data_IF_018192336154
#
_entry.id   IF_018192336154
#
_cell.length_a   1.000
_cell.length_b   1.000
_cell.length_c   1.000
_cell.angle_alpha   90.00
_cell.angle_beta   90.00
_cell.angle_gamma   90.00
#
_symmetry.space_group_name_H-M   'P 1'
#
loop_
_entity.id
_entity.type
_entity.pdbx_description
1 polymer ?
#
# COMPACT_ATOMS: atom_id res chain seq x y z
N UNK A 1 13.91 -17.45 39.64
CA UNK A 1 13.06 -16.70 40.29
C UNK A 1 13.69 -15.23 40.36
N UNK A 2 15.04 -15.58 41.07
CA UNK A 2 15.72 -14.30 40.86
C UNK A 2 16.14 -13.20 40.23
N UNK A 3 16.24 -13.24 38.25
CA UNK A 3 16.62 -12.57 37.21
C UNK A 3 15.24 -11.80 36.78
N UNK A 4 14.01 -12.35 36.74
CA UNK A 4 12.97 -12.16 36.63
C UNK A 4 12.13 -10.84 37.97
N UNK A 5 12.93 -10.91 38.89
CA UNK A 5 12.58 -10.26 40.19
C UNK A 5 13.35 -8.63 39.79
N UNK A 6 14.56 -8.80 39.67
CA UNK A 6 15.40 -8.27 39.41
C UNK A 6 15.50 -7.23 38.27
N UNK A 7 15.09 -8.06 37.35
CA UNK A 7 14.67 -7.21 35.80
C UNK A 7 13.25 -6.37 36.12
N UNK A 8 12.39 -6.68 37.30
CA UNK A 8 11.34 -6.20 37.78
C UNK A 8 11.42 -4.80 38.27
N UNK A 9 12.43 -5.02 39.77
CA UNK A 9 12.95 -3.96 40.19
C UNK A 9 13.09 -2.76 39.60
N UNK A 10 14.47 -3.57 38.55
CA UNK A 10 14.98 -2.61 37.73
C UNK A 10 14.21 -1.30 36.90
N UNK A 11 12.84 -2.51 36.46
CA UNK A 11 11.79 -1.79 35.54
C UNK A 11 10.65 -0.84 36.35
N UNK A 12 10.63 -1.02 37.72
CA UNK A 12 9.61 -0.39 38.83
C UNK A 12 10.96 1.08 39.09
N UNK A 13 12.01 0.75 39.10
CA UNK A 13 13.43 2.19 39.33
C UNK A 13 13.43 2.70 38.07
N UNK A 14 12.84 2.15 36.67
CA UNK A 14 12.81 3.01 35.85
C UNK A 14 11.61 4.17 35.72
N UNK A 15 10.48 3.18 36.33
CA UNK A 15 9.28 3.73 36.34
C UNK A 15 8.75 4.93 37.37
N UNK A 16 9.99 4.85 38.27
CA UNK A 16 9.87 6.09 39.25
C UNK A 16 10.52 7.39 38.23
N UNK A 17 9.38 8.33 38.76
CA UNK A 17 9.98 9.56 38.56
C UNK A 17 11.06 10.61 39.42
N UNK A 18 12.40 10.52 39.14
CA UNK A 18 13.17 10.81 40.47
C UNK A 18 13.10 12.02 41.01
N UNK A 19 12.97 12.88 40.05
CA UNK A 19 12.55 14.54 40.26
C UNK A 19 11.61 14.57 41.68
N UNK A 20 10.68 13.49 41.69
CA UNK A 20 9.59 13.87 43.27
C UNK A 20 10.00 13.18 44.47
N UNK A 21 11.16 12.67 44.64
CA UNK A 21 11.98 12.54 45.99
C UNK A 21 13.12 13.67 46.28
N UNK A 22 13.14 14.72 44.91
CA UNK A 22 13.82 15.68 45.21
C UNK A 22 13.01 16.69 46.26
N UNK A 23 13.55 17.36 47.33
CA UNK A 23 12.75 18.24 48.29
C UNK A 23 12.26 19.47 47.91
N UNK A 24 11.15 19.97 47.99
CA UNK A 24 10.28 21.24 47.31
C UNK A 24 11.39 22.46 46.92
N UNK A 25 12.55 22.53 48.09
CA UNK A 25 13.53 23.52 48.66
C UNK A 25 14.37 24.03 47.26
N UNK A 26 14.36 22.89 46.74
CA UNK A 26 15.17 22.69 45.48
C UNK A 26 15.06 23.48 44.36
N UNK A 27 13.49 23.31 43.79
CA UNK A 27 13.63 24.20 42.84
C UNK A 27 13.50 26.24 43.25
N UNK A 28 12.95 25.96 44.61
CA UNK A 28 13.11 27.75 45.10
C UNK A 28 14.79 27.79 44.98
N UNK A 29 15.50 27.49 44.85
CA UNK A 29 16.87 27.67 44.75
C UNK A 29 17.33 27.78 43.41
N UNK A 30 17.15 26.85 42.85
CA UNK A 30 17.36 26.66 41.23
C UNK A 30 16.44 27.64 40.14
N UNK A 31 15.58 27.78 40.73
CA UNK A 31 14.35 28.90 39.73
C UNK A 31 14.90 30.35 39.18
N UNK A 32 15.96 31.00 40.04
CA UNK A 32 16.34 32.17 39.69
C UNK A 32 17.47 32.17 38.53
N UNK A 33 18.26 30.90 38.71
CA UNK A 33 18.77 30.44 37.38
C UNK A 33 18.36 30.11 35.96
N UNK A 34 17.17 29.63 35.80
CA UNK A 34 16.80 29.06 34.86
C UNK A 34 16.57 29.78 33.73
N UNK A 35 16.33 31.25 34.04
CA UNK A 35 16.22 31.80 32.81
C UNK A 35 18.03 32.18 31.86
N UNK A 36 18.82 32.42 32.44
CA UNK A 36 20.48 32.23 32.31
C UNK A 36 20.56 30.36 31.54
N UNK A 37 20.13 29.48 32.34
CA UNK A 37 20.29 28.06 32.02
C UNK A 37 19.41 28.01 30.44
N UNK A 38 18.35 28.36 30.33
CA UNK A 38 17.57 28.58 29.30
C UNK A 38 18.32 28.92 28.16
N UNK A 39 19.01 30.15 28.17
CA UNK A 39 19.81 31.14 27.33
C UNK A 39 21.14 30.01 26.77
N UNK A 40 21.65 29.55 27.90
CA UNK A 40 22.43 28.76 27.67
C UNK A 40 22.63 27.52 26.80
N UNK A 41 21.33 27.22 27.17
CA UNK A 41 21.13 26.11 26.44
C UNK A 41 20.49 26.39 24.56
N UNK A 42 19.93 27.06 25.05
CA UNK A 42 19.52 27.90 23.66
C UNK A 42 20.99 27.87 22.42
N UNK A 43 22.09 28.54 23.34
CA UNK A 43 23.28 28.97 22.48
C UNK A 43 24.34 27.50 22.19
N UNK A 44 23.99 26.74 23.19
CA UNK A 44 24.90 24.85 22.90
C UNK A 44 24.23 24.64 21.61
N UNK A 45 23.16 24.24 21.63
CA UNK A 45 21.71 23.65 20.80
C UNK A 45 22.21 24.37 19.15
N UNK A 46 22.31 25.41 18.77
CA UNK A 46 22.10 26.25 18.00
C UNK A 46 23.94 26.45 17.13
N UNK A 47 24.78 26.18 18.01
CA UNK A 47 26.16 26.10 18.16
C UNK A 47 26.67 24.93 17.58
N UNK A 48 25.84 23.53 18.11
CA UNK A 48 25.67 22.11 18.00
C UNK A 48 25.43 21.42 17.00
N UNK A 49 24.06 21.28 17.02
CA UNK A 49 23.16 20.92 16.06
C UNK A 49 22.90 21.68 14.61
N UNK A 50 23.20 20.80 13.71
CA UNK A 50 23.23 21.90 12.24
C UNK A 50 21.81 21.94 11.98
N UNK A 51 20.98 21.19 12.63
CA UNK A 51 19.17 21.20 12.00
C UNK A 51 18.87 22.63 12.51
N UNK A 52 19.62 23.04 13.66
CA UNK A 52 19.07 24.42 14.45
C UNK A 52 20.14 25.78 13.98
N UNK A 53 21.06 25.19 13.18
CA UNK A 53 22.40 26.47 13.00
C UNK A 53 21.45 27.07 12.20
N UNK A 54 20.71 28.17 12.37
CA UNK A 54 20.00 29.62 11.86
C UNK A 54 19.76 30.59 12.86
N UNK A 55 19.67 31.75 12.23
CA UNK A 55 19.33 32.52 13.21
C UNK A 55 17.89 32.31 13.64
N UNK A 56 18.00 32.67 14.96
CA UNK A 56 16.31 32.33 16.07
C UNK A 56 15.38 33.35 15.60
N UNK A 57 15.13 33.91 14.43
CA UNK A 57 14.41 35.04 13.76
C UNK A 57 12.86 34.32 13.67
N UNK A 58 11.87 35.33 13.88
CA UNK A 58 10.70 34.64 13.98
C UNK A 58 10.05 33.46 14.54
N UNK A 59 8.58 33.10 13.89
CA UNK A 59 7.90 32.02 14.78
C UNK A 59 9.04 30.24 15.00
N UNK A 60 9.79 30.52 14.13
CA UNK A 60 10.85 29.11 14.61
C UNK A 60 11.69 29.33 15.74
N UNK A 61 12.37 30.54 15.93
CA UNK A 61 13.13 30.72 17.17
C UNK A 61 12.49 31.28 18.63
N UNK A 62 11.31 31.94 18.41
CA UNK A 62 10.45 31.60 19.07
C UNK A 62 9.69 30.93 19.53
N UNK A 63 9.60 29.87 18.47
CA UNK A 63 8.83 28.13 19.40
C UNK A 63 9.85 27.46 19.69
N UNK A 64 11.27 28.15 19.84
CA UNK A 64 12.64 26.61 20.86
C UNK A 64 12.73 27.63 21.68
N UNK A 65 12.73 28.84 21.62
CA UNK A 65 13.03 29.77 22.86
C UNK A 65 11.79 28.94 24.24
N UNK A 66 10.63 29.42 23.28
CA UNK A 66 9.25 28.78 24.12
C UNK A 66 9.45 27.56 24.95
N UNK A 67 9.94 26.13 24.02
CA UNK A 67 9.81 25.45 24.38
C UNK A 67 11.23 24.88 25.57
N UNK A 68 12.49 25.18 25.21
CA UNK A 68 13.13 25.32 26.35
C UNK A 68 12.58 25.73 27.46
N UNK A 69 12.18 27.12 27.76
CA UNK A 69 12.28 27.43 29.52
C UNK A 69 10.57 26.94 29.50
N UNK A 70 9.64 26.51 28.96
CA UNK A 70 8.61 25.50 29.34
C UNK A 70 9.25 24.41 29.72
N UNK A 71 10.07 23.62 29.07
CA UNK A 71 11.12 22.17 29.80
C UNK A 71 11.26 22.85 31.32
N UNK A 72 12.03 23.36 31.19
CA UNK A 72 12.70 24.20 32.66
C UNK A 72 11.64 24.67 33.27
N UNK A 73 10.69 25.11 33.27
CA UNK A 73 9.77 25.92 33.97
C UNK A 73 9.08 24.59 35.04
N UNK A 74 8.48 23.41 33.84
CA UNK A 74 8.06 22.83 34.15
C UNK A 74 8.44 21.41 35.02
N UNK A 75 10.12 21.20 34.63
CA UNK A 75 10.41 20.04 35.40
C UNK A 75 10.62 21.17 36.89
N UNK A 76 10.55 22.64 37.13
CA UNK A 76 11.02 22.97 38.40
C UNK A 76 9.73 22.96 39.10
N UNK A 77 8.52 23.12 38.22
CA UNK A 77 7.28 23.20 38.81
C UNK A 77 6.98 21.71 39.64
N UNK A 78 7.37 20.30 38.56
CA UNK A 78 7.40 19.33 39.05
C UNK A 78 7.87 18.68 40.51
N UNK A 79 9.04 19.63 40.41
CA UNK A 79 10.18 19.46 41.86
C UNK A 79 9.65 19.97 42.96
N UNK A 80 8.61 21.45 42.92
CA UNK A 80 7.87 22.32 43.75
C UNK A 80 6.54 21.83 44.45
N UNK A 81 6.36 20.79 43.43
CA UNK A 81 4.61 19.87 43.81
C UNK A 81 5.20 19.00 44.43
N UNK A 82 6.05 17.87 44.31
CA UNK A 82 6.58 16.39 44.91
C UNK A 82 5.28 15.74 44.00
N UNK A 83 4.51 16.35 43.55
CA UNK A 83 3.31 15.21 42.57
C UNK A 83 3.23 15.52 41.17
N UNK A 84 2.43 14.76 40.58
CA UNK A 84 2.07 15.41 39.56
C UNK A 84 1.37 16.56 38.66
N UNK A 85 2.30 17.31 38.47
CA UNK A 85 1.71 18.28 37.53
C UNK A 85 1.24 18.04 36.33
N UNK A 86 0.16 18.53 35.74
CA UNK A 86 -0.54 18.33 34.05
C UNK A 86 0.34 19.05 33.46
N UNK A 87 0.98 17.58 32.56
CA UNK A 87 1.54 17.74 31.53
C UNK A 87 1.05 18.59 30.08
N UNK A 88 1.81 19.74 29.63
CA UNK A 88 0.74 19.72 28.79
C UNK A 88 1.23 19.01 26.97
N UNK A 89 0.81 18.71 26.30
CA UNK A 89 1.13 18.02 25.51
C UNK A 89 2.21 18.61 24.26
N UNK A 90 2.82 19.33 24.79
CA UNK A 90 4.00 20.47 24.20
C UNK A 90 5.20 19.81 23.53
N UNK A 91 5.45 18.93 24.35
CA UNK A 91 6.62 17.96 23.39
C UNK A 91 6.09 16.82 23.01
N UNK A 92 4.85 16.29 22.49
CA UNK A 92 4.29 16.05 21.24
C UNK A 92 4.22 16.67 20.49
N UNK A 93 3.51 17.70 20.67
CA UNK A 93 3.77 18.78 19.47
C UNK A 93 5.22 19.29 19.20
N UNK A 94 6.08 19.37 19.71
CA UNK A 94 7.41 19.49 19.12
C UNK A 94 7.79 18.72 18.22
N UNK A 95 7.78 16.83 18.77
CA UNK A 95 8.26 15.98 17.68
C UNK A 95 7.15 16.24 16.62
N UNK A 96 5.73 16.00 16.84
CA UNK A 96 4.87 16.82 15.12
C UNK A 96 5.13 17.96 14.31
N UNK A 97 6.32 18.97 15.44
CA UNK A 97 6.35 20.09 13.98
C UNK A 97 8.01 19.69 13.87
N UNK A 98 8.73 18.89 14.55
CA UNK A 98 10.15 18.50 13.62
C UNK A 98 9.49 17.51 12.10
N UNK A 99 8.84 16.87 12.23
CA UNK A 99 8.12 16.05 11.10
C UNK A 99 7.75 16.87 9.85
N UNK A 100 6.86 17.81 10.82
CA UNK A 100 6.14 18.97 9.58
C UNK A 100 7.02 19.45 8.98
N UNK A 101 8.54 20.24 9.92
CA UNK A 101 9.33 20.62 9.00
C UNK A 101 10.38 19.88 8.26
N UNK A 102 10.61 18.86 8.23
CA UNK A 102 11.35 17.92 7.32
C UNK A 102 12.50 17.72 8.26
N UNK A 103 12.54 18.27 9.81
CA UNK A 103 13.77 17.75 10.41
C UNK A 103 13.84 16.22 10.91
N UNK A 104 15.09 15.60 11.17
CA UNK A 104 14.85 14.71 11.84
C UNK A 104 14.70 14.43 13.38
N UNK A 105 13.84 13.06 13.93
CA UNK A 105 13.53 13.46 15.58
C UNK A 105 15.32 13.07 16.02
N UNK A 106 16.67 12.44 15.65
CA UNK A 106 17.39 13.15 16.36
C UNK A 106 18.43 13.83 16.08
N UNK A 107 17.59 15.43 15.58
CA UNK A 107 18.39 16.81 15.62
C UNK A 107 17.53 16.96 17.06
N UNK A 108 16.37 16.38 17.29
CA UNK A 108 15.71 17.03 18.23
C UNK A 108 15.89 16.24 19.40
N UNK A 109 16.15 14.75 19.71
CA UNK A 109 16.97 14.53 20.29
C UNK A 109 18.48 14.18 20.86
N UNK A 110 19.12 15.22 20.17
CA UNK A 110 20.53 15.70 19.94
C UNK A 110 20.63 17.37 20.99
N UNK A 111 19.30 18.01 20.68
CA UNK A 111 19.24 19.12 21.38
C UNK A 111 18.52 18.99 23.01
N UNK A 112 17.69 17.94 22.95
CA UNK A 112 17.46 17.33 24.52
C UNK A 112 19.06 17.13 25.08
N UNK A 113 20.07 16.34 24.62
CA UNK A 113 20.96 15.89 25.54
C UNK A 113 22.59 16.74 25.67
N UNK A 114 22.16 17.60 24.43
CA UNK A 114 22.98 19.38 25.09
C UNK A 114 22.64 19.84 26.15
N UNK A 115 21.08 20.45 25.99
CA UNK A 115 19.99 21.02 26.86
C UNK A 115 20.48 20.39 28.24
N UNK A 116 20.64 19.17 28.66
CA UNK A 116 20.50 18.60 29.77
C UNK A 116 21.86 18.59 30.06
N UNK A 117 22.99 18.40 29.34
CA UNK A 117 24.19 18.54 30.22
C UNK A 117 24.64 20.34 30.27
N UNK A 118 23.74 20.96 29.75
CA UNK A 118 23.67 22.39 29.93
C UNK A 118 23.23 22.82 31.14
N UNK A 119 21.90 21.83 31.58
CA UNK A 119 20.91 22.22 32.70
C UNK A 119 22.14 21.76 33.91
N UNK A 120 22.47 20.39 33.58
CA UNK A 120 23.35 19.48 34.68
C UNK A 120 24.13 20.54 35.27
N UNK A 121 24.70 20.67 34.26
CA UNK A 121 26.36 21.86 34.54
C UNK A 121 26.02 22.78 35.45
N UNK A 122 25.23 23.70 35.24
CA UNK A 122 24.67 24.59 35.65
C UNK A 122 23.78 25.05 36.86
N UNK A 123 23.29 23.88 36.84
CA UNK A 123 22.33 23.25 38.07
C UNK A 123 22.87 23.40 39.28
N UNK A 124 24.43 22.18 38.71
CA UNK A 124 24.87 21.73 40.46
C UNK A 124 26.06 22.83 40.67
N UNK A 125 26.48 23.94 39.82
CA UNK A 125 27.23 24.99 40.54
C UNK A 125 26.27 25.80 41.27
N UNK A 126 25.21 26.08 40.87
CA UNK A 126 24.08 26.87 41.32
C UNK A 126 23.82 25.98 43.16
N UNK A 127 23.97 24.79 42.65
CA UNK A 127 23.35 23.67 43.85
C UNK A 127 24.75 23.07 45.06
N UNK A 128 26.31 23.40 44.65
CA UNK A 128 27.12 23.83 45.36
C UNK A 128 27.06 25.12 46.23
N UNK A 129 26.82 26.62 45.88
CA UNK A 129 27.00 27.33 46.12
C UNK A 129 25.62 27.76 47.30
N UNK A 130 24.57 27.16 47.10
CA UNK A 130 23.99 27.06 48.25
C UNK A 130 23.56 26.19 49.15
N UNK A 131 24.71 25.15 49.41
CA UNK A 131 25.24 24.56 50.37
C UNK A 131 24.82 23.08 50.15
N UNK A 132 23.95 22.20 48.75
CA UNK A 132 23.03 21.24 48.56
C UNK A 132 24.36 19.81 48.91
N UNK A 133 23.66 19.07 49.50
CA UNK A 133 24.62 17.99 50.06
C UNK A 133 24.77 16.95 48.41
N UNK A 134 25.57 16.33 48.17
CA UNK A 134 26.34 15.57 47.40
C UNK A 134 25.03 14.38 46.94
N UNK A 135 24.39 13.98 47.63
CA UNK A 135 23.52 13.15 47.73
C UNK A 135 22.13 13.62 46.95
N UNK A 136 22.18 15.02 47.03
CA UNK A 136 20.88 15.51 46.49
C UNK A 136 21.15 16.29 45.16
N UNK A 137 22.64 16.30 45.17
CA UNK A 137 23.18 16.52 43.66
C UNK A 137 23.39 15.54 42.96
N UNK A 138 23.73 14.19 42.83
CA UNK A 138 23.08 12.50 42.21
C UNK A 138 21.78 12.51 42.03
N UNK A 139 20.71 13.10 43.12
CA UNK A 139 19.75 13.09 42.80
C UNK A 139 18.78 14.05 41.61
N UNK A 140 19.77 15.10 41.67
CA UNK A 140 18.91 16.29 40.85
C UNK A 140 19.84 15.71 39.15
N UNK A 141 21.02 15.14 39.32
CA UNK A 141 21.47 14.34 37.92
C UNK A 141 20.33 13.21 37.37
N UNK A 142 20.46 12.08 38.72
CA UNK A 142 19.05 11.29 37.88
C UNK A 142 17.91 11.65 37.05
N UNK A 143 17.50 12.95 38.14
CA UNK A 143 15.73 13.53 37.88
C UNK A 143 16.23 14.25 36.69
N UNK A 144 17.34 15.18 35.81
CA UNK A 144 17.48 15.59 34.53
C UNK A 144 17.63 14.76 33.63
N UNK A 145 18.21 13.42 33.42
CA UNK A 145 18.37 12.73 33.01
C UNK A 145 16.82 11.62 32.44
N UNK A 146 16.43 11.35 33.80
CA UNK A 146 15.21 11.01 33.23
C UNK A 146 14.18 11.78 32.87
N UNK A 147 14.01 12.98 32.72
CA UNK A 147 12.84 14.07 32.14
C UNK A 147 13.47 14.00 31.24
N UNK A 148 14.49 14.20 30.47
CA UNK A 148 15.51 14.06 29.27
C UNK A 148 14.76 12.83 28.35
N UNK A 149 15.04 11.84 29.02
CA UNK A 149 14.17 10.45 28.50
C UNK A 149 12.64 10.69 27.94
N UNK A 150 11.91 11.06 29.41
CA UNK A 150 10.68 11.39 29.05
C UNK A 150 10.44 11.97 28.18
N UNK A 151 11.23 13.41 27.67
CA UNK A 151 10.35 14.40 26.72
C UNK A 151 10.59 13.77 25.50
N UNK A 152 12.03 12.76 25.41
CA UNK A 152 12.18 12.39 24.42
C UNK A 152 11.29 11.01 23.72
N UNK A 153 10.72 10.44 24.91
CA UNK A 153 9.52 9.40 24.51
C UNK A 153 8.25 10.03 23.84
N UNK A 154 8.20 10.75 24.68
CA UNK A 154 6.88 12.16 23.97
C UNK A 154 7.17 12.97 22.70
N UNK A 155 8.00 13.02 22.43
CA UNK A 155 8.55 13.59 21.31
C UNK A 155 8.54 12.59 20.05
N UNK A 156 9.09 11.39 20.69
CA UNK A 156 9.03 10.41 19.51
C UNK A 156 7.72 10.08 19.06
N UNK A 157 6.55 9.95 20.36
CA UNK A 157 5.60 9.46 20.04
C UNK A 157 4.64 10.50 18.91
N UNK A 158 5.16 12.13 19.12
CA UNK A 158 4.40 13.10 18.81
C UNK A 158 4.91 12.65 17.30
N UNK A 159 5.73 12.87 16.75
CA UNK A 159 6.93 12.54 15.28
C UNK A 159 6.39 11.36 14.62
N UNK A 160 6.29 10.18 15.35
CA UNK A 160 5.30 9.13 14.59
C UNK A 160 4.01 9.21 14.25
N UNK A 161 3.30 9.75 15.34
CA UNK A 161 2.01 9.79 15.03
C UNK A 161 2.10 10.82 13.68
N UNK A 162 2.75 11.93 13.63
CA UNK A 162 2.63 12.94 12.42
C UNK A 162 2.90 12.01 11.29
N UNK A 163 4.27 11.29 11.40
CA UNK A 163 4.79 10.63 10.24
C UNK A 163 3.25 9.79 9.80
N UNK A 164 2.45 8.74 10.34
CA UNK A 164 1.74 7.55 10.21
C UNK A 164 0.38 8.47 9.88
N UNK A 165 0.03 10.08 10.18
CA UNK A 165 -0.83 10.80 9.60
C UNK A 165 -0.86 11.27 8.25
N UNK A 166 0.42 11.58 7.89
CA UNK A 166 0.83 12.00 6.68
C UNK A 166 0.95 11.04 5.94
N UNK A 167 1.25 9.59 5.87
CA UNK A 167 0.98 8.50 5.25
C UNK A 167 -0.28 8.13 5.12
N UNK A 168 -0.83 8.20 5.96
CA UNK A 168 -2.56 7.86 5.71
C UNK A 168 -3.15 8.75 4.51
N UNK A 169 -3.27 10.00 5.28
CA UNK A 169 -3.50 11.25 3.86
C UNK A 169 -3.12 10.91 2.27
N UNK A 170 -1.56 10.87 2.78
CA UNK A 170 -1.47 10.39 1.08
C UNK A 170 -1.56 8.92 0.57
N UNK A 171 -2.40 8.53 1.48
CA UNK A 171 -2.53 6.74 0.83
C UNK A 171 -4.47 7.29 0.42
N UNK A 172 -4.88 8.32 1.09
CA UNK A 172 -6.63 8.27 0.66
C UNK A 172 -6.22 9.65 -0.23
N UNK A 173 -5.81 10.51 -0.56
CA UNK A 173 -5.36 11.12 -2.08
C UNK A 173 -4.90 9.88 -3.11
N UNK A 174 -4.05 8.54 -3.01
CA UNK A 174 -3.59 8.05 -3.69
C UNK A 174 -4.66 6.58 -4.61
N UNK A 175 -6.04 6.82 -3.36
CA UNK A 175 -7.22 6.27 -3.56
C UNK A 175 -8.40 7.16 -3.92
N UNK A 176 -8.34 8.18 -3.89
CA UNK A 176 -9.24 9.39 -4.83
C UNK A 176 -8.74 9.17 -6.03
N UNK A 177 -7.31 9.22 -6.39
CA UNK A 177 -6.82 8.92 -7.52
C UNK A 177 -7.38 8.05 -8.44
N UNK A 178 -7.44 7.45 -8.08
CA UNK A 178 -7.69 5.60 -8.78
C UNK A 178 -8.95 5.99 -8.85
N UNK A 179 -10.06 6.35 -8.30
CA UNK A 179 -11.27 6.46 -8.82
C UNK A 179 -11.86 7.57 -9.70
N UNK A 180 -10.93 9.01 -9.58
CA UNK A 180 -10.87 9.49 -10.84
C UNK A 180 -10.19 9.05 -12.11
N UNK A 181 -9.27 8.75 -11.44
CA UNK A 181 -8.81 7.51 -12.82
C UNK A 181 -9.75 6.36 -14.05
N UNK A 182 -10.43 5.67 -12.67
CA UNK A 182 -11.23 4.92 -13.56
C UNK A 182 -12.76 5.21 -14.03
N UNK A 183 -12.84 6.81 -14.08
CA UNK A 183 -14.57 7.24 -15.00
C UNK A 183 -14.50 6.63 -15.72
N UNK A 184 -15.66 6.73 -16.20
CA UNK A 184 -16.65 7.21 -17.87
C UNK A 184 -17.33 7.84 -17.75
N UNK A 185 -17.44 9.05 -18.78
CA UNK A 185 -16.15 9.69 -19.31
C UNK A 185 -15.29 10.13 -18.35
N UNK A 186 -13.66 10.16 -18.79
CA UNK A 186 -12.95 10.46 -18.22
C UNK A 186 -12.80 11.81 -17.94
N UNK A 187 -12.26 12.54 -16.72
CA UNK A 187 -12.10 13.83 -16.60
C UNK A 187 -11.07 14.77 -16.94
N UNK A 188 -11.09 16.23 -17.12
CA UNK A 188 -9.89 16.84 -18.00
C UNK A 188 -8.96 16.58 -17.79
N UNK A 189 -8.21 16.82 -18.76
CA UNK A 189 -6.47 16.63 -18.22
C UNK A 189 -5.74 17.23 -17.15
N UNK A 190 -6.39 18.18 -16.83
CA UNK A 190 -5.58 18.90 -15.61
C UNK A 190 -6.25 19.30 -14.32
N UNK A 191 -6.98 18.05 -14.28
CA UNK A 191 -7.87 18.36 -13.03
C UNK A 191 -7.05 16.35 -12.37
N UNK A 192 -6.66 15.90 -13.88
CA UNK A 192 -6.22 14.83 -13.52
C UNK A 192 -4.91 14.70 -13.20
N UNK A 193 -4.08 15.78 -13.50
CA UNK A 193 -2.59 16.13 -13.67
C UNK A 193 -2.56 16.53 -12.22
N UNK A 194 -3.80 17.85 -11.55
CA UNK A 194 -3.84 18.53 -9.95
C UNK A 194 -3.36 17.07 -8.89
N UNK A 195 -4.48 16.27 -9.30
CA UNK A 195 -5.06 15.06 -8.28
C UNK A 195 -3.59 14.34 -8.50
N UNK A 196 -3.07 14.01 -9.71
CA UNK A 196 -1.81 13.38 -9.51
C UNK A 196 -0.55 13.71 -8.66
N UNK A 197 -0.18 14.89 -8.71
CA UNK A 197 0.26 15.64 -8.05
C UNK A 197 0.43 15.42 -6.59
N UNK A 198 -0.81 15.60 -5.95
CA UNK A 198 -1.60 15.54 -5.10
C UNK A 198 -1.34 14.63 -3.99
N UNK A 199 -1.72 13.35 -5.00
CA UNK A 199 -1.36 11.54 -4.67
C UNK A 199 0.32 11.25 -4.76
N UNK A 200 1.16 12.51 -4.89
CA UNK A 200 2.35 11.92 -5.06
C UNK A 200 3.01 10.89 -6.02
N UNK A 201 1.82 11.21 -7.34
CA UNK A 201 1.71 9.66 -8.41
C UNK A 201 2.02 10.46 -10.10
N UNK A 202 3.56 10.11 -10.24
CA UNK A 202 3.78 10.21 -11.35
C UNK A 202 2.59 9.69 -12.86
N UNK A 203 2.08 10.56 -13.42
CA UNK A 203 1.37 10.25 -14.44
C UNK A 203 1.81 9.17 -15.53
N UNK A 204 1.82 7.98 -15.34
CA UNK A 204 2.85 7.11 -16.42
C UNK A 204 1.82 6.91 -18.13
N UNK A 205 2.93 7.02 -19.11
CA UNK A 205 2.54 6.77 -20.24
C UNK A 205 1.34 5.84 -20.58
N UNK A 206 1.65 4.59 -20.14
CA UNK A 206 0.77 3.33 -20.48
C UNK A 206 0.69 2.73 -18.69
N UNK A 207 -0.49 2.35 -18.67
CA UNK A 207 -1.02 1.16 -17.27
C UNK A 207 -1.81 0.47 -18.25
N UNK A 208 -1.89 -0.71 -16.93
CA UNK A 208 -3.15 -1.77 -16.97
C UNK A 208 -3.68 -1.64 -15.85
N UNK A 209 -4.99 -1.53 -15.77
CA UNK A 209 -5.82 -1.77 -14.59
C UNK A 209 -5.82 -3.73 -14.21
N UNK A 210 -5.64 -3.75 -12.76
CA UNK A 210 -5.89 -5.36 -12.54
C UNK A 210 -7.18 -5.37 -11.56
N UNK A 211 -8.42 -5.91 -11.77
CA UNK A 211 -9.28 -6.61 -10.34
C UNK A 211 -8.98 -7.23 -9.97
N UNK A 212 -8.84 -7.18 -8.70
CA UNK A 212 -8.85 -8.46 -7.80
C UNK A 212 -9.92 -8.67 -7.13
N UNK A 213 -10.04 -9.85 -6.71
CA UNK A 213 -11.57 -10.62 -5.84
C UNK A 213 -10.77 -12.02 -4.96
N UNK A 214 -11.74 -11.92 -3.93
CA UNK A 214 -11.70 -12.71 -2.65
C UNK A 214 -10.85 -12.77 -1.68
N UNK A 215 -10.51 -13.72 -0.55
CA UNK A 215 -10.25 -12.82 0.64
C UNK A 215 -8.84 -12.54 0.56
N UNK A 216 -7.90 -13.02 -0.15
CA UNK A 216 -6.59 -12.57 -0.29
C UNK A 216 -6.02 -11.12 -0.63
N UNK A 217 -7.29 -10.18 -1.08
CA UNK A 217 -6.55 -9.38 -1.91
C UNK A 217 -5.94 -8.55 -1.17
N UNK A 218 -5.98 -7.84 -0.17
CA UNK A 218 -5.24 -7.18 0.98
C UNK A 218 -3.73 -7.79 0.82
N UNK A 219 -3.64 -9.07 1.30
CA UNK A 219 -2.63 -9.09 0.79
C UNK A 219 -1.45 -9.36 -0.30
N UNK A 220 -2.23 -9.17 -1.49
CA UNK A 220 -1.86 -9.32 -2.73
C UNK A 220 -1.76 -7.77 -3.00
N UNK A 221 -2.41 -6.28 -2.43
CA UNK A 221 -2.48 -4.91 -2.68
C UNK A 221 -0.88 -4.88 -1.86
N UNK A 222 -0.29 -5.45 -0.52
CA UNK A 222 0.94 -5.18 0.54
C UNK A 222 1.95 -5.59 -0.49
N UNK A 223 1.90 -6.42 -1.26
CA UNK A 223 3.49 -7.55 -1.59
C UNK A 223 3.07 -6.41 -3.01
N UNK A 224 2.50 -5.59 -3.70
CA UNK A 224 2.74 -4.47 -4.83
C UNK A 224 4.02 -3.68 -4.47
N UNK A 225 4.96 -3.10 -6.16
CA UNK A 225 5.40 -2.52 -5.83
C UNK A 225 4.70 -1.01 -5.58
N UNK A 226 5.74 0.03 -4.56
CA UNK A 226 5.38 1.41 -3.85
C UNK A 226 4.74 2.15 -5.11
N UNK A 227 4.94 2.13 -6.61
CA UNK A 227 4.61 3.33 -7.79
C UNK A 227 2.67 2.72 -8.11
N UNK A 228 2.78 1.84 -7.71
CA UNK A 228 1.42 0.89 -7.81
C UNK A 228 0.26 1.62 -6.53
N UNK A 229 -1.01 2.04 -7.34
CA UNK A 229 -2.10 2.38 -6.33
C UNK A 229 -3.05 1.56 -6.72
N UNK A 230 -3.91 1.43 -5.70
CA UNK A 230 -5.22 0.50 -5.29
C UNK A 230 -6.25 1.26 -5.11
N UNK A 231 -7.30 1.06 -5.14
CA UNK A 231 -8.95 1.60 -4.42
C UNK A 231 -9.41 0.05 -4.52
N UNK A 232 -10.46 -0.06 -3.53
CA UNK A 232 -11.64 -0.51 -3.71
C UNK A 232 -13.24 -0.23 -4.44
N UNK A 233 -13.37 -0.70 -5.56
CA UNK A 233 -14.31 -0.06 -6.63
C UNK A 233 -15.22 -1.25 -6.67
N UNK A 234 -16.62 -1.28 -5.79
CA UNK A 234 -17.68 -2.15 -6.31
C UNK A 234 -17.21 -3.22 -5.09
N UNK A 235 -17.08 -4.22 -5.64
CA UNK A 235 -16.54 -5.87 -5.32
C UNK A 235 -15.33 -6.41 -5.28
N UNK A 236 -14.71 -5.30 -6.23
CA UNK A 236 -13.26 -5.73 -6.13
C UNK A 236 -12.47 -4.43 -5.81
N UNK A 237 -10.82 -4.85 -5.61
CA UNK A 237 -10.02 -4.13 -5.81
C UNK A 237 -9.60 -3.61 -7.37
N UNK A 238 -9.33 -2.37 -7.18
CA UNK A 238 -9.18 -2.41 -8.47
C UNK A 238 -7.75 -1.99 -8.00
N UNK A 239 -6.79 -1.94 -8.95
CA UNK A 239 -5.05 -1.88 -9.03
C UNK A 239 -4.48 -1.00 -10.81
N UNK A 240 -3.96 -0.14 -9.99
CA UNK A 240 -3.69 0.29 -11.73
C UNK A 240 -1.65 0.72 -11.42
N UNK A 241 -1.62 -0.60 -12.66
CA UNK A 241 -0.03 -0.43 -12.68
C UNK A 241 0.51 0.37 -13.54
N UNK A 242 1.48 0.83 -13.15
CA UNK A 242 2.07 1.87 -14.60
C UNK A 242 3.16 0.89 -15.34
N UNK A 243 3.55 1.23 -16.67
CA UNK A 243 4.40 0.60 -17.27
C UNK A 243 4.44 -0.92 -17.44
N UNK A 244 3.09 -1.85 -17.48
CA UNK A 244 2.83 -3.17 -17.28
C UNK A 244 3.81 -4.33 -18.10
N UNK A 245 4.09 -3.31 -19.46
CA UNK A 245 5.03 -4.38 -20.15
C UNK A 245 6.60 -4.11 -20.08
N UNK A 246 6.71 -3.35 -18.78
CA UNK A 246 8.16 -3.50 -18.56
C UNK A 246 8.57 -4.84 -17.95
N UNK A 247 10.24 -4.39 -17.96
CA UNK A 247 11.05 -6.29 -17.17
C UNK A 247 10.49 -6.39 -16.14
N UNK A 248 9.99 -7.19 -16.17
CA UNK A 248 9.72 -8.23 -14.62
C UNK A 248 8.11 -7.89 -14.23
N UNK A 249 7.22 -6.97 -14.35
CA UNK A 249 6.29 -6.28 -14.40
C UNK A 249 4.91 -7.54 -13.85
N UNK A 250 4.79 -7.80 -15.10
CA UNK A 250 3.91 -9.18 -15.11
C UNK A 250 4.26 -10.56 -14.05
N UNK A 251 5.45 -10.72 -13.89
CA UNK A 251 6.22 -11.32 -12.94
C UNK A 251 5.51 -11.29 -11.31
N UNK A 252 6.39 -10.08 -11.09
CA UNK A 252 5.82 -9.36 -9.99
C UNK A 252 4.18 -9.70 -9.39
N UNK A 253 3.75 -8.97 -10.38
CA UNK A 253 2.28 -9.69 -10.48
C UNK A 253 1.32 -11.02 -9.88
N UNK A 254 1.88 -11.56 -10.39
CA UNK A 254 1.96 -13.05 -10.56
C UNK A 254 2.63 -13.73 -9.35
N UNK A 255 3.34 -12.77 -8.81
CA UNK A 255 4.09 -13.65 -7.71
C UNK A 255 3.38 -13.31 -6.88
N UNK A 256 2.52 -11.90 -6.71
CA UNK A 256 1.50 -11.47 -5.42
C UNK A 256 0.73 -11.78 -5.75
N UNK A 257 0.20 -12.52 -6.52
CA UNK A 257 -1.23 -13.33 -6.47
C UNK A 257 -0.97 -14.62 -6.45
N UNK A 258 -0.14 -15.56 -6.48
CA UNK A 258 -0.04 -16.82 -6.05
C UNK A 258 0.68 -17.08 -4.73
N UNK A 259 0.82 -15.83 -4.13
CA UNK A 259 0.91 -15.83 -2.39
C UNK A 259 -0.26 -15.59 -1.64
N UNK A 260 -1.12 -15.23 -2.24
CA UNK A 260 -2.88 -15.23 -1.62
C UNK A 260 -3.84 -15.84 -2.61
N UNK A 261 -4.85 -16.36 -1.29
CA UNK A 261 -5.74 -17.07 -1.94
C UNK A 261 -7.39 -15.24 -2.72
N UNK A 262 -6.58 -15.45 -3.97
CA UNK A 262 -6.82 -14.45 -4.61
C UNK A 262 -7.14 -14.70 -6.07
N UNK A 263 -8.13 -14.24 -6.87
CA UNK A 263 -8.53 -14.60 -8.09
C UNK A 263 -7.98 -13.21 -8.64
N UNK A 264 -7.52 -12.76 -9.82
CA UNK A 264 -7.26 -11.37 -10.34
C UNK A 264 -7.50 -11.42 -12.35
N UNK A 265 -7.83 -10.26 -12.73
CA UNK A 265 -8.05 -10.12 -14.17
C UNK A 265 -7.30 -9.18 -14.43
N UNK A 266 -6.15 -8.96 -15.26
CA UNK A 266 -5.42 -8.20 -16.05
C UNK A 266 -5.72 -7.66 -16.83
N UNK A 267 -6.57 -6.59 -17.20
CA UNK A 267 -6.44 -5.31 -18.00
C UNK A 267 -5.55 -5.43 -19.57
N UNK A 268 -6.36 -4.86 -20.36
CA UNK A 268 -4.88 -4.21 -21.86
C UNK A 268 -4.49 -2.79 -21.51
N UNK A 269 -3.41 -3.14 -21.60
CA UNK A 269 -2.28 -2.19 -21.74
C UNK A 269 -2.59 -0.71 -22.62
N UNK A 270 -2.90 0.82 -21.61
CA UNK A 270 -3.40 1.68 -22.27
C UNK A 270 -3.03 2.79 -22.08
N UNK A 271 -2.99 4.16 -22.44
CA UNK A 271 -2.81 5.39 -21.74
C UNK A 271 -3.93 5.64 -20.63
N UNK A 272 -3.24 6.56 -20.12
CA UNK A 272 -3.98 6.71 -18.52
C UNK A 272 -5.68 7.09 -18.93
N UNK A 273 -5.82 7.89 -19.50
CA UNK A 273 -6.69 8.74 -20.24
C UNK A 273 -8.14 7.35 -20.24
N UNK A 274 -7.61 6.14 -20.85
CA UNK A 274 -8.23 5.34 -21.24
C UNK A 274 -8.16 3.45 -19.56
N UNK A 275 -8.16 4.36 -18.28
CA UNK A 275 -7.92 3.48 -17.22
C UNK A 275 -9.45 2.86 -16.81
N UNK A 276 -10.28 3.55 -17.23
CA UNK A 276 -11.46 2.97 -17.16
C UNK A 276 -11.93 1.70 -17.95
N UNK A 277 -11.39 1.51 -19.20
CA UNK A 277 -11.87 1.00 -20.30
C UNK A 277 -10.50 -0.46 -19.92
N UNK A 278 -9.55 -0.31 -19.48
CA UNK A 278 -8.65 -1.33 -18.98
C UNK A 278 -9.28 -2.35 -18.05
N UNK A 279 -9.55 -1.29 -16.95
CA UNK A 279 -10.55 -1.63 -15.59
C UNK A 279 -11.63 -2.34 -16.41
N UNK A 280 -12.34 -2.40 -16.83
CA UNK A 280 -13.75 -2.90 -17.64
C UNK A 280 -13.42 -4.52 -18.13
N UNK A 281 -12.15 -4.36 -19.38
CA UNK A 281 -11.76 -5.31 -19.19
C UNK A 281 -10.80 -6.05 -18.17
N UNK A 282 -10.29 -6.25 -17.44
CA UNK A 282 -10.18 -6.80 -16.09
C UNK A 282 -11.03 -7.23 -15.44
N UNK A 283 -12.20 -6.58 -15.65
CA UNK A 283 -13.29 -7.99 -14.74
C UNK A 283 -13.46 -8.26 -15.64
N UNK A 284 -13.76 -8.20 -16.85
CA UNK A 284 -14.14 -8.84 -17.51
C UNK A 284 -13.62 -10.72 -17.68
N UNK A 285 -12.10 -9.96 -17.62
CA UNK A 285 -11.20 -11.40 -17.45
C UNK A 285 -11.03 -12.30 -16.19
N UNK A 286 -11.27 -11.31 -15.20
CA UNK A 286 -11.45 -11.76 -14.20
C UNK A 286 -12.69 -12.66 -13.62
N UNK A 287 -14.10 -13.05 -14.52
CA UNK A 287 -15.16 -13.57 -14.37
C UNK A 287 -14.51 -14.57 -15.02
N UNK A 288 -13.62 -15.13 -15.94
CA UNK A 288 -12.87 -15.88 -16.44
C UNK A 288 -11.96 -16.62 -15.27
N UNK A 289 -11.33 -16.51 -14.51
CA UNK A 289 -11.05 -16.79 -13.74
C UNK A 289 -11.60 -17.99 -12.65
N UNK A 290 -11.35 -19.41 -12.52
CA UNK A 290 -11.87 -20.82 -12.26
C UNK A 290 -11.15 -21.67 -10.85
N UNK A 291 -9.69 -20.67 -10.93
CA UNK A 291 -9.06 -20.96 -9.41
C UNK A 291 -8.68 -20.40 -8.76
N UNK A 292 -8.56 -20.46 -7.48
CA UNK A 292 -7.72 -19.73 -6.59
C UNK A 292 -6.31 -20.36 -6.30
N UNK A 293 -5.28 -19.24 -6.10
CA UNK A 293 -4.76 -18.47 -7.10
C UNK A 293 -5.23 -18.48 -8.37
N UNK A 294 -5.45 -17.00 -9.17
CA UNK A 294 -5.20 -17.29 -10.48
C UNK A 294 -5.29 -15.97 -11.38
N UNK A 295 -4.05 -15.94 -11.72
CA UNK A 295 -4.20 -14.36 -12.72
C UNK A 295 -4.83 -14.42 -14.20
N UNK A 296 -6.04 -14.00 -14.68
CA UNK A 296 -6.50 -14.21 -16.42
C UNK A 296 -6.16 -13.14 -16.58
N UNK A 297 -5.35 -13.00 -18.37
CA UNK A 297 -5.42 -11.72 -18.88
C UNK A 297 -6.19 -11.65 -19.70
N UNK A 298 -6.58 -10.15 -19.86
CA UNK A 298 -7.51 -10.15 -21.27
C UNK A 298 -7.00 -10.07 -22.60
N UNK A 299 -5.78 -9.80 -22.17
CA UNK A 299 -5.51 -9.89 -24.15
C UNK A 299 -4.43 -11.21 -23.90
N UNK A 300 -4.96 -12.36 -23.26
CA UNK A 300 -4.79 -13.50 -23.51
C UNK A 300 -5.45 -14.46 -23.87
N UNK A 301 -6.92 -14.11 -23.99
CA UNK A 301 -8.54 -14.20 -23.49
C UNK A 301 -9.14 -13.36 -24.43
N UNK A 302 -8.49 -12.77 -25.34
CA UNK A 302 -9.18 -11.49 -25.99
C UNK A 302 -10.78 -12.22 -26.97
N UNK A 303 -10.20 -13.09 -27.40
CA UNK A 303 -11.81 -13.87 -28.27
C UNK A 303 -12.37 -14.71 -27.32
N UNK A 304 -12.25 -14.95 -26.12
CA UNK A 304 -13.19 -15.38 -24.99
C UNK A 304 -14.25 -14.11 -24.62
N UNK A 305 -13.57 -13.27 -24.49
CA UNK A 305 -14.43 -11.80 -23.93
C UNK A 305 -14.91 -10.97 -25.02
N UNK A 306 -14.51 -11.24 -26.61
CA UNK A 306 -16.04 -11.21 -27.42
C UNK A 306 -16.51 -11.23 -27.50
N UNK A 307 -16.85 -12.89 -27.21
CA UNK A 307 -17.56 -13.97 -27.54
C UNK A 307 -19.13 -13.49 -26.32
N UNK A 308 -17.97 -12.86 -24.98
CA UNK A 308 -19.19 -12.64 -23.79
C UNK A 308 -19.20 -11.95 -23.65
N UNK A 309 -19.68 -11.17 -24.65
CA UNK A 309 -19.68 -9.53 -24.56
C UNK A 309 -21.24 -9.12 -25.26
N UNK A 310 -21.80 -10.30 -25.94
CA UNK A 310 -22.43 -10.22 -25.95
C UNK A 310 -23.22 -11.76 -26.19
N UNK A 311 -23.58 -12.31 -25.12
CA UNK A 311 -23.90 -13.83 -24.87
C UNK A 311 -25.20 -14.22 -25.53
N UNK A 312 -26.09 -13.95 -25.09
CA UNK A 312 -27.23 -13.77 -26.28
C UNK A 312 -27.25 -13.71 -28.07
N UNK A 313 -26.27 -13.02 -28.52
CA UNK A 313 -26.07 -13.06 -29.76
C UNK A 313 -24.97 -14.35 -30.05
N UNK A 314 -24.10 -14.56 -29.02
CA UNK A 314 -23.26 -15.52 -29.18
C UNK A 314 -24.01 -17.18 -29.39
N UNK A 315 -24.96 -17.13 -28.72
CA UNK A 315 -25.18 -18.19 -28.42
C UNK A 315 -27.07 -18.32 -29.40
N UNK A 316 -27.39 -17.46 -30.05
CA UNK A 316 -28.15 -17.51 -31.50
C UNK A 316 -27.16 -17.81 -32.44
N UNK A 317 -26.16 -17.81 -32.54
CA UNK A 317 -25.14 -17.73 -33.58
C UNK A 317 -24.85 -19.55 -33.74
N UNK A 318 -24.29 -19.70 -32.26
CA UNK A 318 -24.16 -20.90 -31.93
C UNK A 318 -25.14 -22.09 -32.20
N UNK A 319 -26.32 -21.63 -31.97
CA UNK A 319 -27.81 -22.37 -32.06
C UNK A 319 -28.01 -22.83 -33.29
N UNK A 320 -28.06 -21.23 -34.21
CA UNK A 320 -28.30 -21.87 -35.90
C UNK A 320 -27.34 -22.82 -36.59
N UNK A 321 -25.71 -22.12 -36.29
CA UNK A 321 -24.89 -22.64 -37.24
C UNK A 321 -24.42 -24.03 -36.78
N UNK A 322 -24.84 -24.70 -34.98
CA UNK A 322 -24.74 -25.90 -34.86
C UNK A 322 -26.15 -27.02 -35.16
N UNK A 323 -27.34 -26.30 -35.40
CA UNK A 323 -28.83 -27.22 -35.86
C UNK A 323 -27.96 -28.33 -35.65
N UNK A 324 -27.69 -28.90 -37.24
CA UNK A 324 -27.69 -30.02 -37.60
C UNK A 324 -27.09 -31.31 -36.67
N UNK A 325 -25.91 -30.74 -36.22
CA UNK A 325 -25.65 -31.75 -34.76
C UNK A 325 -26.45 -31.80 -33.45
N UNK A 326 -27.65 -30.55 -33.56
CA UNK A 326 -28.52 -30.57 -32.17
C UNK A 326 -29.58 -31.75 -32.38
N UNK A 327 -30.11 -32.80 -34.06
CA UNK A 327 -31.08 -33.58 -33.14
C UNK A 327 -30.39 -34.80 -33.41
N UNK A 328 -28.82 -34.86 -33.21
CA UNK A 328 -28.00 -36.17 -33.18
C UNK A 328 -27.82 -36.31 -31.58
N UNK A 329 -28.06 -37.51 -31.19
CA UNK A 329 -27.84 -37.86 -29.91
C UNK A 329 -26.37 -37.52 -29.30
N UNK A 330 -26.90 -37.26 -27.62
CA UNK A 330 -25.87 -36.73 -27.37
C UNK A 330 -24.10 -36.96 -27.05
N UNK A 331 -24.02 -38.36 -27.43
CA UNK A 331 -22.99 -38.57 -27.37
C UNK A 331 -22.23 -38.67 -28.95
N UNK A 332 -23.10 -38.89 -30.30
CA UNK A 332 -22.78 -38.32 -31.46
C UNK A 332 -22.78 -37.13 -31.58
N UNK A 333 -23.25 -36.11 -30.79
CA UNK A 333 -22.85 -34.59 -31.43
C UNK A 333 -21.77 -34.38 -30.31
N UNK A 334 -21.43 -35.13 -29.24
CA UNK A 334 -20.13 -34.56 -28.84
C UNK A 334 -18.88 -34.96 -29.48
N UNK A 335 -18.93 -36.27 -30.13
CA UNK A 335 -17.87 -36.95 -30.92
C UNK A 335 -18.20 -36.37 -32.21
N UNK A 336 -19.10 -35.73 -33.10
CA UNK A 336 -18.84 -35.38 -34.08
C UNK A 336 -18.51 -33.24 -34.19
N UNK A 337 -18.43 -32.82 -32.81
CA UNK A 337 -18.54 -31.59 -32.25
C UNK A 337 -16.86 -31.30 -32.23
N UNK A 338 -16.43 -32.52 -31.44
CA UNK A 338 -15.01 -32.88 -31.07
C UNK A 338 -14.20 -32.63 -32.63
N UNK A 339 -14.53 -33.54 -33.51
CA UNK A 339 -14.32 -34.01 -34.61
C UNK A 339 -14.17 -32.49 -35.75
N UNK A 340 -15.22 -31.76 -35.88
CA UNK A 340 -15.51 -30.41 -36.36
C UNK A 340 -14.95 -29.64 -36.35
N UNK A 341 -14.63 -29.47 -34.53
CA UNK A 341 -13.46 -28.57 -34.17
C UNK A 341 -11.77 -28.64 -34.28
N UNK A 342 -11.57 -29.98 -34.59
CA UNK A 342 -9.96 -30.44 -34.58
C UNK A 342 -9.94 -30.49 -36.42
N UNK A 343 -11.24 -30.30 -37.12
CA UNK A 343 -10.61 -30.64 -38.18
C UNK A 343 -10.45 -29.21 -39.15
N UNK A 344 -11.31 -27.99 -38.38
CA UNK A 344 -11.32 -26.63 -38.79
C UNK A 344 -9.70 -26.73 -38.41
N UNK A 345 -9.37 -26.79 -36.91
CA UNK A 345 -8.02 -26.14 -36.77
C UNK A 345 -7.36 -26.86 -37.67
N UNK A 346 -7.25 -28.01 -38.07
CA UNK A 346 -6.38 -28.58 -38.65
C UNK A 346 -6.19 -28.19 -40.51
N UNK A 347 -6.82 -27.34 -40.93
CA UNK A 347 -7.08 -26.96 -42.06
C UNK A 347 -7.56 -28.08 -43.02
N UNK A 348 -8.57 -29.19 -42.28
CA UNK A 348 -8.92 -30.47 -43.22
C UNK A 348 -7.75 -31.58 -43.84
N UNK A 349 -6.60 -31.82 -42.87
CA UNK A 349 -5.89 -32.76 -43.01
C UNK A 349 -6.31 -33.99 -41.86
N UNK A 350 -6.41 -34.53 -42.61
CA UNK A 350 -6.89 -36.04 -42.70
C UNK A 350 -6.53 -36.77 -41.35
N UNK A 351 -5.13 -36.75 -41.88
CA UNK A 351 -3.94 -37.35 -40.67
C UNK A 351 -3.83 -37.06 -39.56
N UNK A 352 -3.83 -35.39 -39.85
CA UNK A 352 -3.32 -34.93 -38.47
C UNK A 352 -4.49 -35.28 -37.20
N UNK A 353 -5.77 -34.88 -38.12
CA UNK A 353 -6.79 -35.12 -37.11
C UNK A 353 -7.18 -36.32 -36.54
N UNK A 354 -6.89 -37.34 -37.27
CA UNK A 354 -6.54 -39.07 -36.71
C UNK A 354 -5.77 -38.83 -35.54
N UNK A 355 -4.87 -38.21 -35.44
CA UNK A 355 -3.67 -38.54 -34.66
C UNK A 355 -3.78 -37.40 -33.49
N UNK A 356 -4.85 -35.81 -33.38
CA UNK A 356 -5.30 -35.05 -32.53
C UNK A 356 -6.20 -35.93 -31.59
N UNK A 357 -7.26 -36.24 -32.70
CA UNK A 357 -8.43 -37.25 -31.94
C UNK A 357 -8.37 -38.57 -31.19
N UNK A 358 -7.01 -38.89 -31.48
CA UNK A 358 -6.38 -40.41 -31.00
C UNK A 358 -7.26 -41.70 -31.79
N UNK A 359 -7.62 -41.31 -32.62
CA UNK A 359 -8.28 -42.24 -33.36
C UNK A 359 -7.67 -43.18 -34.69
N UNK A 360 -8.11 -44.37 -35.29
CA UNK A 360 -8.12 -44.97 -36.53
C UNK A 360 -8.16 -44.14 -37.39
N UNK A 361 -7.22 -43.78 -38.20
CA UNK A 361 -7.94 -43.04 -39.69
C UNK A 361 -9.36 -43.16 -40.50
N UNK A 362 -9.62 -44.23 -40.19
CA UNK A 362 -10.94 -44.95 -41.07
C UNK A 362 -12.05 -44.52 -40.13
N UNK A 363 -11.71 -43.97 -38.96
CA UNK A 363 -12.72 -43.86 -37.57
C UNK A 363 -12.94 -42.04 -38.08
N UNK A 364 -10.99 -41.30 -38.09
CA UNK A 364 -12.09 -40.10 -38.55
C UNK A 364 -12.85 -39.66 -39.92
N UNK A 365 -12.09 -40.37 -40.81
CA UNK A 365 -12.84 -40.78 -42.34
C UNK A 365 -14.14 -41.30 -42.01
N UNK A 366 -14.88 -41.41 -41.59
CA UNK A 366 -15.82 -41.91 -41.42
C UNK A 366 -16.62 -41.11 -40.74
N UNK A 367 -16.23 -40.66 -39.39
CA UNK A 367 -16.70 -39.07 -38.60
C UNK A 367 -16.51 -37.99 -39.97
N UNK A 368 -15.49 -37.56 -40.56
CA UNK A 368 -15.68 -36.60 -41.61
C UNK A 368 -16.82 -36.28 -42.49
N UNK A 369 -17.04 -38.27 -43.15
CA UNK A 369 -17.95 -37.88 -44.13
C UNK A 369 -19.30 -37.77 -43.07
N UNK A 370 -19.88 -38.18 -42.18
CA UNK A 370 -21.12 -37.71 -41.64
C UNK A 370 -21.32 -36.15 -41.48
N UNK A 371 -19.90 -35.59 -41.16
CA UNK A 371 -19.99 -34.09 -41.13
C UNK A 371 -20.39 -33.38 -42.10
N UNK A 372 -20.11 -33.76 -43.10
CA UNK A 372 -19.98 -33.61 -44.36
C UNK A 372 -21.81 -33.74 -44.96
N UNK A 373 -22.74 -35.19 -44.86
CA UNK A 373 -23.66 -34.87 -45.03
C UNK A 373 -24.55 -34.09 -44.17
N UNK A 374 -24.29 -33.29 -42.74
CA UNK A 374 -24.64 -32.76 -42.11
C UNK A 374 -24.96 -31.39 -42.55
N UNK A 375 -23.27 -30.98 -43.11
CA UNK A 375 -23.37 -29.46 -43.45
C UNK A 375 -23.40 -28.89 -44.78
N UNK A 376 -23.37 -30.06 -45.51
CA UNK A 376 -23.46 -30.14 -47.05
C UNK A 376 -21.93 -29.07 -47.51
N UNK A 377 -22.13 -27.94 -48.42
CA UNK A 377 -20.94 -27.36 -49.28
C UNK A 377 -20.71 -25.96 -47.93
N UNK A 378 -20.77 -26.60 -47.22
CA UNK A 378 -20.61 -24.92 -45.70
C UNK A 378 -19.43 -25.36 -45.25
N UNK A 379 -19.25 -27.03 -45.40
CA UNK A 379 -17.61 -27.32 -44.93
C UNK A 379 -16.43 -26.94 -46.05
N UNK A 380 -16.83 -26.68 -47.23
CA UNK A 380 -16.14 -26.28 -48.34
C UNK A 380 -15.84 -24.80 -48.29
N UNK A 381 -16.64 -23.76 -47.83
CA UNK A 381 -17.31 -22.38 -47.75
C UNK A 381 -15.81 -22.16 -46.96
N UNK A 382 -14.45 -21.09 -46.83
CA UNK A 382 -13.84 -20.19 -45.72
C UNK A 382 -14.71 -19.67 -44.84
N UNK A 383 -16.00 -18.92 -45.07
CA UNK A 383 -16.43 -18.20 -44.50
C UNK A 383 -17.52 -18.89 -43.64
N UNK A 384 -18.22 -19.70 -43.96
CA UNK A 384 -18.88 -20.43 -43.18
C UNK A 384 -18.31 -21.37 -42.18
N UNK A 385 -16.97 -21.89 -42.50
CA UNK A 385 -15.98 -22.44 -41.92
C UNK A 385 -15.89 -21.58 -40.58
N UNK A 386 -15.21 -20.62 -40.57
CA UNK A 386 -15.05 -19.02 -40.00
C UNK A 386 -16.68 -19.01 -38.68
N UNK A 387 -17.54 -19.41 -38.96
CA UNK A 387 -18.51 -19.29 -38.37
C UNK A 387 -18.75 -20.63 -37.86
N UNK A 388 -18.79 -21.50 -37.83
CA UNK A 388 -19.17 -22.95 -37.50
C UNK A 388 -17.52 -22.86 -36.42
N UNK A 389 -16.40 -22.27 -36.81
CA UNK A 389 -15.47 -22.30 -35.52
C UNK A 389 -15.82 -21.37 -34.11
N UNK A 390 -16.43 -20.27 -35.07
CA UNK A 390 -16.75 -19.54 -33.68
C UNK A 390 -18.01 -19.94 -33.00
N UNK A 391 -19.03 -20.85 -33.71
CA UNK A 391 -20.00 -21.68 -33.02
C UNK A 391 -19.93 -22.64 -32.19
N UNK A 392 -19.13 -23.27 -32.10
CA UNK A 392 -17.99 -24.48 -31.22
C UNK A 392 -17.10 -23.76 -30.21
N UNK A 393 -16.43 -22.57 -30.36
CA UNK A 393 -15.93 -22.00 -29.19
C UNK A 393 -17.03 -21.43 -28.16
N UNK A 394 -17.92 -20.76 -28.72
CA UNK A 394 -19.04 -20.69 -27.79
C UNK A 394 -20.10 -21.40 -26.76
N UNK A 395 -19.97 -22.79 -27.51
CA UNK A 395 -20.79 -23.61 -27.44
C UNK A 395 -19.66 -24.28 -25.79
N UNK A 396 -18.20 -24.41 -26.08
CA UNK A 396 -17.34 -24.98 -25.36
C UNK A 396 -17.24 -23.75 -24.04
N UNK A 397 -17.69 -22.62 -24.17
CA UNK A 397 -17.71 -21.83 -22.97
C UNK A 397 -19.22 -21.63 -22.49
N UNK A 398 -20.14 -22.84 -22.29
CA UNK A 398 -20.97 -23.11 -21.97
C UNK A 398 -21.13 -24.47 -20.74
N UNK A 399 -20.28 -25.19 -21.33
CA UNK A 399 -20.02 -26.33 -20.60
C UNK A 399 -18.81 -25.87 -19.34
#
# INVERSE_FOLDING_TARGET
MSAVAELVEIQQKVDEQPWRRLPPEIASALRPAASAVAEEMLRAVITTVPAYARPLEGDFGEGIRAGVRQALDHFLAEIAAGGEVPRPDVYRSLGQGEMQAGRSLDSLLSAYRIGARVAWRRFSEVGVEQGLESETLFELAESIFAYIDLLSAESAQGHAAAQSAAAGEQELRRRRLVRILVRDPPPDADSVAAAAAEAGWELPRSLAAVAIAGNGRELVTARLPADVIAEMIGETVCVLMPDPDGPGRRSELERAIRSAPAQAGLGTTVNWQQAALSLARARAALVLATRTPELVSARDNAGRLLLAADRELAAELAADRLAPLRELSAGSRRRLSETLSVWLAEQGRLGRVAERLGVHPQTARYRLGRLRELFGTELDDPEARFWLALALRVDGLSD
#
